data_IF_873315222858
#
_entry.id   IF_873315222858
#
_cell.length_a   1.000
_cell.length_b   1.000
_cell.length_c   1.000
_cell.angle_alpha   90.00
_cell.angle_beta   90.00
_cell.angle_gamma   90.00
#
_symmetry.space_group_name_H-M   'P 1'
#
loop_
_entity.id
_entity.type
_entity.pdbx_description
1 polymer ?
#
# COMPACT_ATOMS: atom_id res chain seq x y z
N UNK A 1 -8.94 -41.27 7.69
CA UNK A 1 -7.29 -41.51 7.41
C UNK A 1 -6.70 -41.51 6.48
N UNK A 2 -5.97 -40.00 5.71
CA UNK A 2 -5.17 -39.94 4.47
C UNK A 2 -4.31 -40.84 4.96
N UNK A 3 -3.91 -41.56 3.44
CA UNK A 3 -2.54 -42.49 3.87
C UNK A 3 -1.40 -41.72 3.83
N UNK A 4 -0.64 -42.16 5.26
CA UNK A 4 0.81 -41.74 4.70
C UNK A 4 1.20 -40.90 3.92
N UNK A 5 1.05 -39.38 4.29
CA UNK A 5 1.92 -38.59 2.70
C UNK A 5 2.98 -39.03 2.50
N UNK A 6 3.59 -39.42 1.03
CA UNK A 6 4.71 -38.56 0.42
C UNK A 6 5.95 -38.42 1.34
N UNK A 7 6.69 -38.65 0.66
CA UNK A 7 7.96 -38.12 1.14
C UNK A 7 8.49 -37.08 0.54
N UNK A 8 9.44 -36.10 1.03
CA UNK A 8 9.36 -34.98 0.76
C UNK A 8 11.06 -35.26 -0.33
N UNK A 9 11.40 -34.53 -1.44
CA UNK A 9 11.99 -34.68 -2.00
C UNK A 9 12.81 -33.59 -2.54
N UNK A 10 14.00 -33.59 -3.08
CA UNK A 10 14.85 -31.68 -3.59
C UNK A 10 14.77 -30.85 -2.91
N UNK A 11 14.54 -30.66 -1.25
CA UNK A 11 14.38 -29.63 -0.70
C UNK A 11 16.40 -30.43 -0.24
N UNK A 12 17.03 -29.23 0.01
CA UNK A 12 18.48 -29.17 0.53
C UNK A 12 18.37 -27.62 1.88
N UNK A 13 18.12 -27.62 1.60
CA UNK A 13 18.61 -25.75 2.41
C UNK A 13 17.37 -26.45 4.13
N UNK A 14 15.81 -26.47 3.45
CA UNK A 14 14.94 -26.49 3.86
C UNK A 14 15.07 -27.58 5.05
N UNK A 15 14.44 -27.42 6.63
CA UNK A 15 14.71 -28.05 7.57
C UNK A 15 13.03 -29.29 6.97
N UNK A 16 12.73 -30.42 7.44
CA UNK A 16 12.29 -31.73 7.28
C UNK A 16 11.36 -31.21 8.36
N UNK A 17 11.86 -30.80 9.83
CA UNK A 17 10.54 -30.44 10.92
C UNK A 17 9.68 -29.63 10.51
N UNK A 18 9.65 -28.51 9.15
CA UNK A 18 8.93 -27.42 8.85
C UNK A 18 7.92 -27.61 8.10
N UNK A 19 8.68 -28.90 7.13
CA UNK A 19 8.06 -29.44 5.85
C UNK A 19 6.72 -30.06 6.56
N UNK A 20 7.32 -30.84 7.44
CA UNK A 20 6.06 -31.43 8.19
C UNK A 20 5.19 -31.46 8.88
N UNK A 21 5.48 -29.74 9.32
CA UNK A 21 4.51 -28.92 9.87
C UNK A 21 3.27 -28.60 8.95
N UNK A 22 4.31 -28.00 7.97
CA UNK A 22 3.20 -27.68 6.72
C UNK A 22 1.96 -28.32 6.57
N UNK A 23 2.59 -29.93 6.49
CA UNK A 23 1.79 -31.43 6.09
C UNK A 23 0.60 -31.43 6.92
N UNK A 24 1.06 -31.19 8.04
CA UNK A 24 0.14 -31.81 9.84
C UNK A 24 -1.22 -30.48 9.58
N UNK A 25 -1.13 -29.40 9.30
CA UNK A 25 -1.80 -28.36 8.86
C UNK A 25 -2.88 -28.41 7.45
N UNK A 26 -2.45 -29.44 6.62
CA UNK A 26 -2.69 -29.55 5.47
C UNK A 26 -3.67 -30.75 5.27
N UNK A 27 -4.92 -30.69 4.93
CA UNK A 27 -6.29 -31.31 4.90
C UNK A 27 -6.33 -32.32 4.36
N UNK A 28 -5.66 -31.95 3.12
CA UNK A 28 -5.35 -32.34 1.55
C UNK A 28 -4.21 -32.17 0.61
N UNK A 29 -4.20 -32.89 -0.63
CA UNK A 29 -3.33 -32.82 -1.46
C UNK A 29 -2.90 -31.19 -2.01
N UNK A 30 -3.83 -30.70 -2.47
CA UNK A 30 -4.18 -29.64 -3.12
C UNK A 30 -3.85 -28.18 -1.56
N UNK A 31 -4.49 -28.61 -0.76
CA UNK A 31 -3.84 -27.60 0.41
C UNK A 31 -2.51 -27.23 0.81
N UNK A 32 -2.03 -28.99 0.78
CA UNK A 32 -0.54 -28.78 0.81
C UNK A 32 0.54 -28.45 -0.41
N UNK A 33 0.03 -28.32 -1.41
CA UNK A 33 0.66 -27.57 -2.56
C UNK A 33 0.62 -26.78 -2.90
N UNK A 34 -0.68 -25.55 -2.08
CA UNK A 34 -0.70 -24.56 -2.19
C UNK A 34 0.11 -23.73 -1.06
N UNK A 35 -0.14 -24.64 0.50
CA UNK A 35 0.58 -23.69 1.37
C UNK A 35 1.42 -23.92 1.35
N UNK A 36 2.67 -24.58 0.40
CA UNK A 36 4.04 -25.05 0.18
C UNK A 36 4.41 -23.87 -0.86
N UNK A 37 3.87 -23.39 -2.07
CA UNK A 37 3.53 -22.41 -2.72
C UNK A 37 3.35 -21.12 -1.93
N UNK A 38 2.38 -21.16 -1.01
CA UNK A 38 2.24 -19.86 -0.47
C UNK A 38 4.01 -19.72 0.80
N UNK A 39 4.56 -20.50 1.35
CA UNK A 39 5.93 -19.31 1.69
C UNK A 39 6.77 -19.38 0.99
N UNK A 40 6.44 -19.76 -0.38
CA UNK A 40 7.41 -18.44 -1.35
C UNK A 40 8.66 -19.06 -1.39
N UNK A 41 9.16 -20.29 -0.88
CA UNK A 41 11.12 -20.80 -0.59
C UNK A 41 10.69 -21.54 -1.99
N UNK A 42 10.54 -21.85 -2.85
CA UNK A 42 10.25 -22.86 -3.80
C UNK A 42 10.19 -22.16 -5.23
N UNK A 43 11.07 -22.27 -6.03
CA UNK A 43 10.56 -22.47 -7.55
C UNK A 43 9.56 -22.77 -7.71
N UNK A 44 9.44 -24.05 -7.96
CA UNK A 44 8.57 -25.00 -7.88
C UNK A 44 7.89 -26.38 -6.82
N UNK A 45 6.65 -26.45 -7.04
CA UNK A 45 6.10 -27.55 -6.15
C UNK A 45 5.36 -28.80 -6.80
N UNK A 46 5.55 -29.80 -7.17
CA UNK A 46 5.22 -30.86 -7.91
C UNK A 46 5.09 -32.35 -7.11
N UNK A 47 4.12 -33.01 -7.69
CA UNK A 47 3.72 -34.29 -7.03
C UNK A 47 3.83 -35.16 -8.00
N UNK A 48 4.92 -36.24 -7.77
CA UNK A 48 5.02 -37.18 -8.98
C UNK A 48 4.31 -38.94 -8.26
N UNK A 49 3.39 -39.21 -8.95
CA UNK A 49 3.03 -40.45 -7.68
C UNK A 49 2.61 -39.93 -6.59
N UNK A 50 3.54 -40.54 -5.76
CA UNK A 50 3.45 -40.70 -4.49
C UNK A 50 4.71 -39.73 -3.84
N UNK A 51 5.32 -38.92 -4.29
CA UNK A 51 6.22 -38.34 -3.93
C UNK A 51 6.07 -36.61 -4.02
N UNK A 52 6.24 -35.84 -3.14
CA UNK A 52 6.56 -34.22 -3.62
C UNK A 52 8.15 -34.13 -3.93
N UNK A 53 7.68 -33.23 -5.21
CA UNK A 53 9.13 -32.68 -5.15
C UNK A 53 9.24 -31.08 -5.06
N UNK A 54 10.46 -30.76 -4.28
CA UNK A 54 10.56 -29.23 -3.81
C UNK A 54 11.82 -29.06 -4.80
N UNK A 55 11.62 -27.85 -5.37
CA UNK A 55 12.96 -27.15 -5.98
C UNK A 55 12.92 -25.94 -5.31
N UNK A 56 14.01 -25.30 -4.76
CA UNK A 56 14.34 -24.50 -3.86
C UNK A 56 14.36 -23.17 -4.21
N UNK A 57 14.66 -21.63 -4.10
CA UNK A 57 14.73 -20.79 -4.64
C UNK A 57 15.91 -20.76 -4.57
N UNK A 58 16.69 -19.99 -5.34
CA UNK A 58 18.36 -19.64 -5.09
C UNK A 58 18.13 -18.47 -4.38
N UNK A 59 19.52 -18.26 -3.42
CA UNK A 59 19.79 -16.86 -2.78
C UNK A 59 20.05 -16.41 -3.85
N UNK A 60 19.01 -14.69 -3.78
CA UNK A 60 19.93 -13.83 -5.10
C UNK A 60 19.88 -12.48 -4.80
N UNK A 61 21.23 -11.72 -5.58
CA UNK A 61 21.67 -10.79 -5.25
C UNK A 61 21.85 -9.70 -6.39
N UNK A 62 20.72 -9.08 -6.99
CA UNK A 62 20.42 -8.20 -8.37
C UNK A 62 21.58 -7.17 -8.10
N UNK A 63 22.28 -6.68 -8.52
CA UNK A 63 22.77 -5.30 -8.93
C UNK A 63 22.06 -4.83 -10.30
N UNK A 64 21.46 -3.47 -10.52
CA UNK A 64 20.83 -3.06 -11.69
C UNK A 64 20.93 -1.68 -12.01
N UNK A 65 21.55 -1.38 -12.92
CA UNK A 65 21.97 0.25 -13.41
C UNK A 65 20.63 0.79 -14.47
N UNK A 66 20.36 1.87 -14.27
CA UNK A 66 19.11 2.45 -15.69
C UNK A 66 20.00 3.72 -16.16
N UNK A 67 19.82 3.89 -17.19
CA UNK A 67 20.03 5.13 -18.46
C UNK A 67 19.97 6.54 -17.74
N UNK A 68 19.01 6.22 -16.77
CA UNK A 68 18.25 7.71 -15.87
C UNK A 68 19.44 7.72 -14.50
N UNK A 69 20.10 7.17 -14.43
CA UNK A 69 21.51 6.94 -13.54
C UNK A 69 20.96 6.47 -11.88
N UNK A 70 19.36 5.72 -11.84
CA UNK A 70 19.44 5.21 -10.56
C UNK A 70 20.05 3.93 -10.25
N UNK A 71 20.87 3.44 -9.62
CA UNK A 71 21.34 2.18 -9.29
C UNK A 71 20.42 1.63 -7.95
N UNK A 72 20.28 0.12 -8.46
CA UNK A 72 19.27 -0.59 -7.66
C UNK A 72 19.57 -1.88 -7.11
N UNK A 73 19.47 -1.68 -5.86
CA UNK A 73 20.08 -2.82 -5.17
C UNK A 73 18.99 -3.85 -4.79
N UNK A 74 18.85 -5.67 -5.10
CA UNK A 74 18.16 -6.23 -4.84
C UNK A 74 18.98 -7.47 -3.75
N UNK A 75 18.39 -7.61 -2.84
CA UNK A 75 18.37 -9.28 -2.32
C UNK A 75 17.69 -9.56 -1.89
N UNK A 76 17.24 -11.38 -2.27
CA UNK A 76 16.37 -12.23 -1.72
C UNK A 76 16.76 -13.48 -1.21
N UNK A 77 16.98 -13.41 0.01
CA UNK A 77 17.16 -14.88 0.24
C UNK A 77 15.91 -15.35 1.05
N UNK A 78 15.63 -16.25 0.19
CA UNK A 78 14.33 -17.72 0.75
C UNK A 78 15.44 -18.37 1.43
N UNK A 79 15.20 -18.82 3.08
CA UNK A 79 15.48 -19.62 3.78
C UNK A 79 17.11 -19.78 3.93
N UNK A 80 17.25 -18.61 4.41
CA UNK A 80 18.94 -18.40 5.12
C UNK A 80 19.48 -18.76 6.66
N UNK A 81 18.32 -18.86 7.20
CA UNK A 81 18.51 -19.42 8.55
C UNK A 81 18.04 -20.61 8.79
N UNK A 82 17.76 -21.26 7.65
CA UNK A 82 16.67 -22.79 7.30
C UNK A 82 15.63 -22.62 8.00
N UNK A 83 14.93 -21.62 8.61
CA UNK A 83 13.66 -21.62 9.63
C UNK A 83 12.28 -21.38 8.69
N UNK A 84 12.45 -21.84 7.81
CA UNK A 84 11.88 -21.28 6.29
C UNK A 84 11.26 -19.49 5.94
N UNK A 85 12.20 -18.70 6.56
CA UNK A 85 12.16 -16.92 6.73
C UNK A 85 12.26 -16.70 5.19
N UNK A 86 12.07 -15.74 5.04
CA UNK A 86 12.29 -15.32 3.85
C UNK A 86 12.51 -13.69 3.75
N UNK A 87 14.04 -13.50 3.90
CA UNK A 87 14.94 -12.17 3.57
C UNK A 87 14.46 -11.56 2.27
N UNK A 88 13.71 -9.91 2.26
CA UNK A 88 13.71 -9.23 0.67
C UNK A 88 14.46 -8.06 1.31
N UNK A 89 15.21 -7.46 0.31
CA UNK A 89 15.97 -6.27 0.56
C UNK A 89 16.02 -5.30 -0.76
N UNK A 90 15.13 -4.17 -0.88
CA UNK A 90 15.47 -3.64 -2.18
C UNK A 90 15.75 -2.23 -1.63
N UNK A 91 16.60 -1.27 -2.50
CA UNK A 91 17.31 -0.39 -2.21
C UNK A 91 17.09 0.52 -3.49
N UNK A 92 17.05 1.81 -3.89
CA UNK A 92 17.56 2.60 -4.99
C UNK A 92 18.39 3.57 -4.35
N UNK A 93 19.35 3.62 -5.09
CA UNK A 93 21.14 4.34 -4.57
C UNK A 93 20.98 5.44 -5.60
N UNK A 94 21.63 6.62 -4.90
CA UNK A 94 21.83 8.02 -6.23
C UNK A 94 22.81 8.19 -5.21
N UNK A 95 24.03 8.81 -6.43
CA UNK A 95 24.99 9.44 -6.20
C UNK A 95 25.12 10.47 -5.45
N UNK A 96 25.48 10.84 -4.65
CA UNK A 96 25.49 12.58 -4.03
C UNK A 96 27.06 13.04 -4.70
N UNK A 97 26.92 14.18 -5.23
CA UNK A 97 28.03 14.86 -5.17
C UNK A 97 28.54 15.23 -4.06
N UNK A 98 29.74 14.28 -3.30
CA UNK A 98 30.40 14.90 -2.51
C UNK A 98 31.46 15.56 -2.19
N UNK A 99 31.76 16.63 -1.74
CA UNK A 99 33.31 17.27 -1.45
C UNK A 99 33.68 16.61 0.05
N UNK A 100 34.34 15.04 0.06
CA UNK A 100 34.72 14.69 1.14
C UNK A 100 35.79 14.97 0.83
N UNK A 101 36.65 15.82 2.03
CA UNK A 101 38.42 15.87 2.55
C UNK A 101 38.39 14.40 2.72
N UNK A 102 39.55 14.40 2.14
CA UNK A 102 40.39 13.37 2.72
C UNK A 102 41.17 13.67 3.93
N UNK A 103 40.92 12.25 4.55
CA UNK A 103 41.48 12.18 6.34
C UNK A 103 42.54 10.89 5.95
N UNK A 104 43.30 11.18 6.80
CA UNK A 104 44.89 10.36 6.63
C UNK A 104 44.04 8.92 7.80
N UNK A 105 43.88 7.88 7.23
CA UNK A 105 43.26 6.65 7.74
C UNK A 105 44.68 5.89 8.14
N UNK A 106 45.56 6.07 8.10
CA UNK A 106 46.84 5.21 8.48
C UNK A 106 47.19 4.66 9.97
N UNK A 107 46.56 5.78 10.82
CA UNK A 107 47.17 6.19 11.90
C UNK A 107 45.28 5.36 13.00
N UNK A 108 44.42 5.10 12.43
CA UNK A 108 43.36 4.49 12.54
C UNK A 108 43.41 3.24 12.84
N UNK A 109 42.85 2.44 13.76
CA UNK A 109 42.27 1.35 14.16
C UNK A 109 41.43 0.33 13.02
N UNK A 110 41.00 -0.57 13.19
CA UNK A 110 40.17 -1.66 12.67
C UNK A 110 39.00 -1.36 12.17
N UNK A 111 38.40 -0.75 13.92
CA UNK A 111 37.14 -1.21 13.91
C UNK A 111 36.22 0.64 13.19
N UNK A 112 37.58 1.84 13.58
CA UNK A 112 37.61 3.62 13.26
C UNK A 112 37.44 3.16 11.60
N UNK A 113 38.63 2.35 11.14
CA UNK A 113 38.44 2.51 9.19
C UNK A 113 37.38 1.69 8.89
N UNK A 114 36.68 0.76 9.58
CA UNK A 114 35.56 -0.19 9.11
C UNK A 114 34.40 1.51 9.43
N UNK A 115 34.17 2.12 10.35
CA UNK A 115 33.49 2.97 10.53
C UNK A 115 33.76 4.49 9.82
N UNK A 116 34.66 5.10 9.46
CA UNK A 116 34.86 6.04 8.56
C UNK A 116 35.15 5.86 6.94
N UNK A 117 35.13 4.06 6.77
CA UNK A 117 34.39 3.94 5.23
C UNK A 117 32.57 3.70 4.89
N UNK A 118 32.15 3.33 6.28
CA UNK A 118 30.83 3.60 6.39
C UNK A 118 30.53 4.85 6.13
N UNK A 119 30.87 5.88 6.88
CA UNK A 119 30.81 7.08 6.65
C UNK A 119 30.97 7.55 5.01
N UNK A 120 32.37 7.41 4.37
CA UNK A 120 32.25 7.41 3.63
C UNK A 120 31.59 7.25 2.22
N UNK A 121 30.91 6.09 2.54
CA UNK A 121 30.24 5.14 1.64
C UNK A 121 28.56 6.05 1.85
N UNK A 122 28.08 6.63 3.16
CA UNK A 122 27.03 6.88 3.40
C UNK A 122 26.88 8.57 3.12
N UNK A 123 28.02 8.96 3.04
CA UNK A 123 28.29 10.55 2.46
C UNK A 123 28.34 10.48 0.78
N UNK A 124 28.64 9.64 0.56
CA UNK A 124 28.50 9.36 -1.48
C UNK A 124 27.16 8.40 -2.01
N UNK A 125 26.37 7.78 -0.88
CA UNK A 125 25.36 7.41 -1.13
C UNK A 125 24.45 8.07 -0.40
N UNK A 126 23.12 8.46 -1.41
CA UNK A 126 21.84 8.62 -1.33
C UNK A 126 20.82 7.51 -1.37
N UNK A 127 20.18 7.02 0.06
CA UNK A 127 19.06 5.99 -0.46
C UNK A 127 17.78 6.78 -0.86
N UNK A 128 17.44 6.54 -1.90
CA UNK A 128 16.16 7.61 -2.14
C UNK A 128 15.19 6.66 -1.93
N UNK A 129 15.33 5.55 -1.95
CA UNK A 129 14.20 4.76 -0.96
C UNK A 129 14.91 3.04 -1.01
N UNK A 130 14.36 2.28 0.38
CA UNK A 130 14.67 1.63 1.04
C UNK A 130 12.98 0.84 1.17
N UNK A 131 13.32 -0.25 0.95
CA UNK A 131 12.02 -1.28 1.48
C UNK A 131 13.06 -2.62 2.12
N UNK A 132 13.20 -3.62 3.20
CA UNK A 132 12.79 -4.75 3.27
C UNK A 132 12.31 -4.91 4.38
N UNK A 133 11.93 -6.66 4.25
CA UNK A 133 10.61 -7.23 4.51
C UNK A 133 11.53 -8.61 4.92
N UNK A 134 11.46 -9.19 6.23
CA UNK A 134 11.32 -10.44 6.90
C UNK A 134 9.82 -10.90 7.27
N UNK A 135 10.26 -12.11 6.31
CA UNK A 135 8.74 -12.78 6.54
C UNK A 135 8.92 -14.71 7.15
N UNK A 136 8.35 -14.84 8.65
CA UNK A 136 8.65 -16.23 8.73
C UNK A 136 6.98 -17.23 8.80
N UNK A 137 7.18 -17.88 8.57
CA UNK A 137 5.88 -18.34 8.45
C UNK A 137 5.73 -19.43 9.74
N UNK A 138 4.63 -19.20 9.86
CA UNK A 138 4.14 -20.39 10.99
C UNK A 138 2.91 -21.07 11.00
N UNK A 139 2.38 -21.93 11.97
CA UNK A 139 1.35 -23.02 12.38
C UNK A 139 0.77 -22.78 13.74
N UNK A 140 -0.19 -21.76 13.49
CA UNK A 140 -1.58 -22.04 14.56
C UNK A 140 -3.24 -22.34 14.54
N UNK A 141 -3.34 -23.02 14.82
CA UNK A 141 -4.70 -23.74 15.06
C UNK A 141 -4.99 -24.08 13.94
N UNK A 142 -4.38 -25.55 12.97
CA UNK A 142 -4.33 -25.60 11.36
C UNK A 142 -4.53 -24.89 10.63
N UNK A 143 -4.05 -24.04 10.57
CA UNK A 143 -3.80 -22.75 9.61
C UNK A 143 -1.99 -22.25 9.59
N UNK A 144 -1.83 -22.04 8.00
CA UNK A 144 -0.86 -21.11 7.80
C UNK A 144 -0.77 -19.82 7.93
N UNK A 145 -0.06 -19.39 9.15
CA UNK A 145 0.52 -17.89 9.28
C UNK A 145 1.92 -17.47 9.04
N UNK A 146 1.95 -16.17 9.04
CA UNK A 146 3.19 -15.72 8.58
C UNK A 146 3.37 -14.27 9.61
N UNK A 147 4.71 -14.46 10.53
CA UNK A 147 5.39 -13.38 10.92
C UNK A 147 5.82 -12.24 9.89
N UNK A 148 5.45 -11.06 10.08
CA UNK A 148 6.38 -10.09 9.11
C UNK A 148 6.72 -9.05 9.63
N UNK A 149 8.10 -8.49 9.94
CA UNK A 149 8.68 -7.26 10.25
C UNK A 149 9.20 -6.71 8.80
N UNK A 150 8.87 -5.27 8.57
CA UNK A 150 8.59 -4.95 7.41
C UNK A 150 9.34 -3.35 7.89
N UNK A 151 10.83 -2.75 7.07
CA UNK A 151 11.14 -1.59 7.07
C UNK A 151 11.34 -0.79 6.27
N UNK A 152 10.55 0.66 5.54
CA UNK A 152 10.46 1.00 5.00
C UNK A 152 11.25 2.36 4.94
N UNK A 153 11.52 3.13 3.84
CA UNK A 153 12.23 4.32 3.92
C UNK A 153 12.13 5.02 2.52
N UNK A 154 11.46 6.25 2.17
CA UNK A 154 11.11 6.82 1.15
C UNK A 154 11.05 8.56 0.92
N UNK A 155 11.90 9.04 0.04
CA UNK A 155 11.61 10.73 -0.38
C UNK A 155 10.35 10.75 -1.24
N UNK A 156 9.60 11.58 -0.86
CA UNK A 156 8.23 12.24 -1.22
C UNK A 156 8.63 13.05 -2.02
N UNK A 157 8.13 14.15 -2.99
CA UNK A 157 8.59 15.40 -3.21
C UNK A 157 6.89 15.69 -3.68
N UNK A 158 6.60 16.93 -2.97
CA UNK A 158 5.36 17.49 -2.92
C UNK A 158 5.46 19.03 -3.24
N UNK A 159 5.39 19.21 -4.54
CA UNK A 159 5.83 20.78 -5.08
C UNK A 159 7.22 20.87 -4.50
N UNK A 160 7.99 22.00 -3.99
CA UNK A 160 8.79 22.37 -3.61
C UNK A 160 9.55 21.59 -2.12
N UNK A 161 8.56 21.22 -1.63
CA UNK A 161 8.75 20.10 -0.38
C UNK A 161 9.14 19.13 -0.57
N UNK A 162 10.31 18.28 -0.30
CA UNK A 162 10.88 17.14 0.08
C UNK A 162 10.42 16.82 1.19
N UNK A 163 9.83 15.26 1.60
CA UNK A 163 9.13 14.54 2.73
C UNK A 163 9.87 13.30 2.76
N UNK A 164 10.08 13.08 4.09
CA UNK A 164 11.20 11.90 3.94
C UNK A 164 10.05 10.72 5.25
N UNK A 165 9.56 9.45 4.44
CA UNK A 165 8.77 8.92 5.29
C UNK A 165 9.62 7.84 5.59
N UNK A 166 9.92 7.54 6.88
CA UNK A 166 10.38 5.85 7.10
C UNK A 166 9.52 4.85 7.84
N UNK A 167 9.10 3.66 7.65
CA UNK A 167 8.11 3.11 8.53
C UNK A 167 8.88 1.79 9.20
N UNK A 168 8.45 1.39 10.24
CA UNK A 168 8.94 -0.09 10.66
C UNK A 168 7.95 -0.49 11.58
N UNK A 169 7.23 -1.87 10.93
CA UNK A 169 6.20 -2.40 11.50
C UNK A 169 6.42 -4.21 11.59
N UNK A 170 6.01 -4.69 12.65
CA UNK A 170 6.12 -6.11 12.93
C UNK A 170 4.30 -6.27 12.75
N UNK A 171 4.19 -7.78 12.62
CA UNK A 171 3.00 -7.81 12.49
C UNK A 171 2.58 -9.50 11.49
N UNK A 172 1.43 -10.04 11.91
CA UNK A 172 0.71 -11.50 11.35
C UNK A 172 -0.03 -11.17 10.32
N UNK A 173 0.28 -12.20 9.60
CA UNK A 173 -0.90 -12.59 8.27
C UNK A 173 -1.28 -13.76 8.25
N UNK A 174 -2.70 -14.07 7.87
CA UNK A 174 -3.42 -15.28 8.08
C UNK A 174 -4.76 -15.26 6.80
N UNK A 175 -4.34 -15.73 6.63
CA UNK A 175 -5.89 -16.29 5.52
C UNK A 175 -6.45 -15.35 4.92
N UNK A 176 -7.63 -14.88 5.11
CA UNK A 176 -8.37 -13.98 4.92
C UNK A 176 -8.30 -12.18 5.68
N UNK A 177 -6.97 -12.34 6.47
CA UNK A 177 -6.64 -10.38 6.88
C UNK A 177 -5.16 -10.87 7.42
N UNK A 178 -4.58 -9.96 8.08
CA UNK A 178 -3.46 -9.60 8.64
C UNK A 178 -3.53 -8.03 9.56
N UNK A 179 -2.89 -8.35 9.96
CA UNK A 179 -2.40 -7.29 11.60
C UNK A 179 -1.65 -6.77 11.84
N UNK A 180 -0.85 -5.70 11.74
CA UNK A 180 0.59 -5.14 11.44
C UNK A 180 -0.12 -3.92 13.00
N UNK A 181 1.73 -4.13 13.41
CA UNK A 181 1.84 -3.00 14.55
C UNK A 181 3.06 -2.27 14.09
N UNK A 182 3.61 -1.03 14.41
CA UNK A 182 4.55 -0.40 14.64
C UNK A 182 4.35 1.32 14.59
N UNK A 183 5.61 1.56 13.60
CA UNK A 183 5.73 2.83 13.41
C UNK A 183 5.82 3.87 12.20
N UNK A 184 5.87 4.85 11.80
CA UNK A 184 5.83 5.67 11.01
C UNK A 184 6.33 6.94 11.46
N UNK A 185 7.67 7.66 10.47
CA UNK A 185 8.25 8.84 11.04
C UNK A 185 7.85 9.71 9.74
N UNK A 186 7.39 10.66 9.93
CA UNK A 186 6.78 11.58 8.26
C UNK A 186 7.52 12.48 9.01
N UNK A 187 9.04 12.97 8.19
CA UNK A 187 10.06 13.82 8.36
C UNK A 187 10.73 13.54 9.83
N UNK A 188 10.05 14.18 10.85
CA UNK A 188 10.54 14.19 12.27
C UNK A 188 9.24 14.13 13.15
N UNK A 189 8.33 13.62 12.64
CA UNK A 189 7.35 13.33 13.79
C UNK A 189 6.32 11.71 13.26
N UNK A 190 6.82 11.02 14.71
CA UNK A 190 6.56 10.01 14.62
C UNK A 190 5.38 9.53 14.70
N UNK A 191 4.66 9.16 14.12
CA UNK A 191 3.31 8.67 14.24
C UNK A 191 3.32 6.86 14.67
N UNK A 192 2.54 6.26 15.81
CA UNK A 192 2.19 4.56 15.98
C UNK A 192 1.31 4.62 15.50
N UNK A 193 1.42 3.48 14.63
CA UNK A 193 0.55 3.07 13.72
C UNK A 193 -0.02 1.19 14.04
N UNK A 194 -1.10 1.15 13.35
CA UNK A 194 -1.89 -0.24 13.37
C UNK A 194 -2.43 -0.30 11.88
N UNK A 195 -2.46 -1.67 11.35
CA UNK A 195 -2.84 -1.31 10.50
C UNK A 195 -3.16 -3.13 9.97
N UNK A 196 -5.04 -3.24 9.91
CA UNK A 196 -5.79 -4.12 9.82
C UNK A 196 -6.22 -4.09 8.67
N UNK A 197 -5.72 -5.48 7.53
CA UNK A 197 -6.48 -5.80 6.45
C UNK A 197 -7.09 -7.31 6.32
N UNK A 198 -8.22 -6.80 5.82
CA UNK A 198 -9.46 -8.06 5.52
C UNK A 198 -9.99 -8.30 4.50
N UNK A 199 -10.30 -9.87 4.68
CA UNK A 199 -11.13 -10.00 3.22
C UNK A 199 -12.73 -10.46 3.66
N UNK A 200 -13.32 -9.21 3.38
CA UNK A 200 -15.27 -9.70 4.05
C UNK A 200 -15.91 -9.80 2.90
N UNK A 201 -16.55 -10.86 2.26
CA UNK A 201 -17.66 -11.11 1.57
C UNK A 201 -17.09 -10.65 0.51
N UNK A 202 -15.80 -10.86 -0.53
CA UNK A 202 -14.96 -10.41 -1.40
C UNK A 202 -14.74 -8.93 -1.29
N UNK A 203 -14.71 -8.15 -0.45
CA UNK A 203 -14.42 -6.98 -0.66
C UNK A 203 -12.77 -7.03 0.13
N UNK A 204 -11.55 -6.72 -0.01
CA UNK A 204 -10.57 -5.65 0.95
C UNK A 204 -11.28 -4.63 1.52
N UNK A 205 -10.78 -4.68 2.80
CA UNK A 205 -11.04 -3.67 4.21
C UNK A 205 -9.82 -3.08 4.39
N UNK A 206 -9.08 -2.40 4.36
CA UNK A 206 -8.02 -2.03 4.86
C UNK A 206 -8.12 -0.69 5.70
N UNK A 207 -7.86 -0.70 6.79
CA UNK A 207 -7.68 -0.06 8.17
C UNK A 207 -6.19 0.27 8.94
N UNK A 208 -5.99 1.49 8.30
CA UNK A 208 -4.74 1.88 8.94
C UNK A 208 -5.30 3.12 10.29
N UNK A 209 -4.59 3.01 11.73
CA UNK A 209 -5.22 3.39 12.32
C UNK A 209 -3.91 4.15 13.13
N UNK A 210 -3.41 5.73 13.16
CA UNK A 210 -2.57 6.42 13.45
C UNK A 210 -2.54 6.98 14.85
N UNK A 211 -1.77 7.24 15.54
CA UNK A 211 -1.60 8.29 16.79
C UNK A 211 -0.30 8.93 16.92
N UNK A 212 -0.04 10.40 16.34
CA UNK A 212 0.95 10.99 16.73
C UNK A 212 1.42 11.98 17.62
N UNK A 213 2.31 11.66 18.55
CA UNK A 213 3.09 12.22 19.25
C UNK A 213 3.75 13.62 19.19
N UNK A 214 2.57 14.75 18.53
CA UNK A 214 3.04 15.62 18.57
C UNK A 214 3.13 16.49 19.47
N UNK A 215 4.41 17.84 20.17
CA UNK A 215 4.48 18.74 20.83
C UNK A 215 3.44 19.25 19.93
N UNK A 216 2.40 20.06 20.30
CA UNK A 216 1.47 21.13 20.23
C UNK A 216 2.21 22.25 19.01
N UNK A 217 2.41 21.72 18.17
CA UNK A 217 2.72 22.75 16.79
C UNK A 217 1.99 24.12 17.13
N UNK A 218 1.91 25.09 17.74
CA UNK A 218 1.03 26.49 18.03
C UNK A 218 1.31 26.59 16.27
N UNK A 219 0.46 26.53 15.37
CA UNK A 219 -0.35 26.77 14.22
C UNK A 219 -1.47 28.03 14.53
N UNK A 220 -0.25 29.23 14.87
CA UNK A 220 -1.45 30.42 14.46
C UNK A 220 -1.46 30.59 13.07
N UNK A 221 -2.88 29.74 12.49
CA UNK A 221 -3.39 30.31 11.52
C UNK A 221 -4.75 28.94 11.51
N UNK A 222 -6.11 29.93 12.36
CA UNK A 222 -7.06 29.81 11.45
C UNK A 222 -8.46 30.79 12.42
N UNK A 223 -8.60 31.99 12.18
CA UNK A 223 -8.89 32.79 11.98
C UNK A 223 -10.83 32.27 11.58
N UNK A 224 -11.73 33.21 12.88
CA UNK A 224 -13.17 32.77 12.62
C UNK A 224 -14.16 32.40 11.75
N UNK A 225 -14.83 31.56 12.87
CA UNK A 225 -16.29 32.52 12.37
C UNK A 225 -17.32 31.98 13.80
N UNK A 226 -17.62 33.08 14.08
CA UNK A 226 -19.17 33.42 14.75
C UNK A 226 -20.27 32.50 13.95
N UNK A 227 -20.98 31.87 14.72
CA UNK A 227 -22.53 32.33 14.66
C UNK A 227 -23.66 31.13 15.18
N UNK A 228 -24.20 31.01 16.37
CA UNK A 228 -25.20 32.02 16.38
C UNK A 228 -26.07 31.62 17.71
N UNK A 229 -26.97 33.06 17.86
CA UNK A 229 -27.93 32.54 19.25
C UNK A 229 -29.39 31.76 18.90
N UNK A 230 -29.88 30.43 19.34
CA UNK A 230 -30.63 29.96 19.50
C UNK A 230 -31.58 29.74 21.06
N UNK A 231 -32.62 30.31 21.14
CA UNK A 231 -33.72 30.66 21.76
C UNK A 231 -34.61 28.74 21.68
N UNK A 232 -34.56 28.53 22.97
CA UNK A 232 -35.33 27.33 23.30
C UNK A 232 -36.11 26.36 22.44
N UNK A 233 -35.91 25.20 22.31
CA UNK A 233 -37.25 24.25 22.28
C UNK A 233 -36.73 22.57 22.55
N UNK A 234 -37.13 22.16 23.29
CA UNK A 234 -37.46 20.54 23.85
C UNK A 234 -35.97 19.93 24.19
N UNK A 235 -36.06 18.93 25.63
CA UNK A 235 -35.41 18.13 26.31
C UNK A 235 -34.27 17.45 25.46
N UNK A 236 -35.10 16.87 24.44
CA UNK A 236 -34.55 16.52 23.01
C UNK A 236 -33.05 16.69 23.15
N UNK A 237 -33.12 18.17 22.87
CA UNK A 237 -31.83 18.82 22.16
C UNK A 237 -31.00 18.47 23.03
N UNK A 238 -31.13 18.51 24.76
CA UNK A 238 -30.20 18.55 26.02
C UNK A 238 -29.07 17.71 25.97
N UNK A 239 -29.91 16.50 25.45
CA UNK A 239 -28.96 15.25 25.79
C UNK A 239 -28.35 14.80 24.65
N UNK A 240 -28.68 15.67 23.35
CA UNK A 240 -28.07 15.47 22.05
C UNK A 240 -27.00 16.64 22.33
N UNK A 241 -26.93 17.28 22.61
CA UNK A 241 -25.91 18.59 23.01
C UNK A 241 -24.94 18.21 24.38
N UNK A 242 -25.38 17.46 25.23
CA UNK A 242 -24.33 16.39 26.09
C UNK A 242 -23.99 15.65 25.73
N UNK A 243 -24.14 14.53 24.78
CA UNK A 243 -23.60 13.53 24.22
C UNK A 243 -22.64 14.56 22.91
N UNK A 244 -23.13 15.46 21.95
CA UNK A 244 -22.15 15.50 21.45
C UNK A 244 -20.78 16.81 21.71
N UNK A 245 -21.29 17.60 22.95
CA UNK A 245 -20.30 17.67 23.52
C UNK A 245 -19.09 17.18 24.51
N UNK A 246 -19.63 16.25 25.11
CA UNK A 246 -18.94 14.56 25.94
C UNK A 246 -18.04 14.22 24.47
N UNK A 247 -18.70 14.12 23.42
CA UNK A 247 -18.35 13.21 22.20
C UNK A 247 -17.03 14.44 21.74
N UNK A 248 -17.31 15.44 21.46
CA UNK A 248 -16.82 16.41 21.26
C UNK A 248 -14.85 16.84 22.56
N UNK A 249 -15.25 16.82 23.71
CA UNK A 249 -14.39 16.85 25.20
C UNK A 249 -13.46 15.47 24.60
N UNK A 250 -14.06 13.95 24.48
CA UNK A 250 -13.39 13.21 24.21
C UNK A 250 -12.22 13.17 22.86
N UNK A 251 -13.15 14.12 21.93
CA UNK A 251 -12.32 14.14 20.64
C UNK A 251 -11.06 15.05 20.76
N UNK A 252 -11.64 15.73 21.72
CA UNK A 252 -9.99 17.00 21.91
C UNK A 252 -9.42 16.57 22.53
N UNK A 253 -9.86 16.12 23.91
CA UNK A 253 -8.59 15.99 24.76
C UNK A 253 -8.13 14.00 24.78
N UNK A 254 -8.90 13.33 23.84
CA UNK A 254 -8.14 11.72 23.32
C UNK A 254 -7.84 10.95 22.02
N UNK A 255 -8.43 12.27 21.14
CA UNK A 255 -8.75 12.06 19.53
C UNK A 255 -7.93 12.73 18.66
N UNK A 256 -7.79 13.98 19.39
CA UNK A 256 -6.75 15.15 18.78
C UNK A 256 -5.64 14.80 18.05
N UNK A 257 -5.00 13.51 18.36
CA UNK A 257 -3.86 12.96 17.76
C UNK A 257 -3.99 11.86 17.19
N UNK A 258 -5.28 10.91 16.77
CA UNK A 258 -5.37 10.38 16.78
C UNK A 258 -6.49 10.28 15.28
N UNK A 259 -6.15 9.44 14.37
CA UNK A 259 -6.73 8.91 13.24
C UNK A 259 -6.78 7.86 12.60
N UNK A 260 -7.99 7.44 11.88
CA UNK A 260 -8.73 5.94 11.89
C UNK A 260 -8.87 6.01 10.32
N UNK A 261 -8.19 5.30 9.01
CA UNK A 261 -8.21 5.97 7.58
C UNK A 261 -8.71 3.93 7.09
N UNK A 262 -9.84 4.62 6.36
CA UNK A 262 -10.64 3.31 6.26
C UNK A 262 -10.76 3.37 5.07
N UNK A 263 -10.46 1.60 4.40
CA UNK A 263 -10.87 2.08 2.98
C UNK A 263 -11.19 0.45 3.12
N UNK A 264 -12.39 0.43 1.87
CA UNK A 264 -12.91 -1.18 1.23
C UNK A 264 -12.71 -0.73 -0.21
N UNK A 265 -12.47 -1.68 -1.01
CA UNK A 265 -11.81 -2.31 -2.74
C UNK A 265 -12.89 -3.39 -2.33
N UNK A 266 -13.46 -3.77 -4.19
CA UNK A 266 -13.64 -4.97 -4.66
C UNK A 266 -13.32 -4.33 -6.40
N UNK A 267 -12.97 -5.52 -6.64
CA UNK A 267 -12.88 -5.90 -8.21
C UNK A 267 -13.34 -7.34 -8.44
N UNK A 268 -14.29 -7.30 -9.31
CA UNK A 268 -14.77 -8.15 -10.02
C UNK A 268 -14.46 -8.20 -11.51
N UNK A 269 -14.07 -9.77 -11.69
CA UNK A 269 -14.19 -9.34 -13.42
C UNK A 269 -14.64 -11.02 -13.42
N UNK A 270 -15.49 -10.83 -14.99
CA UNK A 270 -16.37 -12.03 -15.62
C UNK A 270 -15.68 -11.90 -17.09
N UNK A 271 -15.81 -13.07 -17.28
CA UNK A 271 -14.69 -13.71 -19.01
C UNK A 271 -15.78 -14.30 -19.48
N UNK A 272 -16.87 -14.36 -20.54
CA UNK A 272 -17.45 -15.28 -21.02
C UNK A 272 -16.49 -15.09 -22.71
N UNK A 273 -16.09 -16.64 -23.03
CA UNK A 273 -15.34 -16.20 -24.26
C UNK A 273 -14.16 -15.44 -24.60
N UNK A 274 -14.41 -14.51 -25.57
CA UNK A 274 -13.67 -13.27 -25.55
C UNK A 274 -14.32 -12.40 -25.08
N UNK A 275 -15.53 -12.43 -24.49
CA UNK A 275 -15.78 -11.34 -24.14
C UNK A 275 -15.59 -10.78 -22.41
N UNK A 276 -15.00 -9.43 -22.66
CA UNK A 276 -15.40 -9.70 -20.64
C UNK A 276 -15.79 -8.11 -20.49
N UNK A 277 -16.32 -8.39 -18.69
CA UNK A 277 -16.57 -7.07 -18.25
C UNK A 277 -15.92 -7.14 -16.61
N UNK A 278 -14.99 -6.01 -16.49
CA UNK A 278 -14.54 -6.11 -15.26
C UNK A 278 -14.79 -4.43 -14.64
N UNK A 279 -15.28 -4.60 -13.14
CA UNK A 279 -15.39 -3.40 -12.18
C UNK A 279 -15.02 -3.29 -11.06
N UNK A 280 -14.42 -1.89 -11.21
CA UNK A 280 -13.85 -1.93 -9.82
C UNK A 280 -14.37 -0.89 -8.89
N UNK A 281 -14.67 -1.42 -7.47
CA UNK A 281 -15.21 -0.33 -6.89
C UNK A 281 -14.22 0.13 -5.64
N UNK A 282 -14.12 1.20 -4.92
CA UNK A 282 -13.35 1.68 -4.40
C UNK A 282 -13.95 2.23 -3.07
N UNK A 283 -14.01 2.85 -2.45
CA UNK A 283 -14.59 3.67 -0.82
C UNK A 283 -13.44 4.02 0.56
N UNK A 284 -13.28 5.24 0.33
CA UNK A 284 -12.69 5.35 1.88
C UNK A 284 -12.85 6.63 2.97
N UNK A 285 -12.50 6.73 3.82
CA UNK A 285 -12.93 7.62 5.10
C UNK A 285 -11.97 7.54 6.06
N UNK A 286 -11.45 8.78 6.12
CA UNK A 286 -10.68 9.33 7.20
C UNK A 286 -11.01 10.05 8.38
N UNK A 287 -11.03 9.68 9.84
CA UNK A 287 -11.58 9.85 10.51
C UNK A 287 -10.45 10.94 11.50
N UNK A 288 -10.75 11.95 12.04
CA UNK A 288 -9.53 12.49 12.70
C UNK A 288 -8.66 13.33 12.04
N UNK A 289 -7.51 13.87 12.66
CA UNK A 289 -6.68 14.76 11.88
C UNK A 289 -5.68 13.89 11.75
N UNK A 290 -5.30 14.19 10.01
CA UNK A 290 -4.38 13.37 9.45
C UNK A 290 -3.26 14.39 8.79
N UNK A 291 -2.29 13.69 8.57
CA UNK A 291 -1.15 14.24 7.37
C UNK A 291 -1.94 14.26 5.74
N UNK A 292 -1.14 15.28 5.12
CA UNK A 292 -1.31 14.96 3.50
C UNK A 292 -1.24 14.04 2.91
N UNK A 293 0.00 13.66 3.37
CA UNK A 293 0.09 12.02 2.83
C UNK A 293 -0.86 11.00 3.04
N UNK A 294 -1.68 10.92 4.18
CA UNK A 294 -2.69 9.89 4.61
C UNK A 294 -4.13 10.20 3.86
N UNK A 295 -4.03 11.61 2.97
CA UNK A 295 -5.04 11.59 2.10
C UNK A 295 -5.54 11.43 1.13
N UNK A 296 -7.08 10.92 0.71
CA UNK A 296 -6.86 10.20 -0.33
C UNK A 296 -6.48 10.99 -1.86
N UNK A 297 -6.23 10.55 -2.65
CA UNK A 297 -5.93 11.11 -4.40
C UNK A 297 -6.69 10.14 -4.88
N UNK A 298 -7.86 10.02 -5.74
CA UNK A 298 -8.15 9.46 -6.62
C UNK A 298 -7.93 9.59 -7.99
N UNK A 299 -7.55 8.52 -9.06
CA UNK A 299 -7.42 8.70 -10.04
C UNK A 299 -8.79 8.16 -11.30
N UNK A 300 -8.74 9.10 -12.28
CA UNK A 300 -9.73 8.98 -13.12
C UNK A 300 -9.00 9.11 -14.94
N UNK A 301 -9.15 7.97 -15.30
CA UNK A 301 -9.08 8.15 -16.72
C UNK A 301 -9.35 9.20 -17.41
N UNK A 302 -8.42 10.09 -18.48
CA UNK A 302 -8.61 11.44 -18.60
C UNK A 302 -8.36 12.64 -17.99
N UNK A 303 -8.13 12.56 -16.91
CA UNK A 303 -7.63 13.41 -15.91
C UNK A 303 -6.07 13.31 -15.34
N UNK A 304 -5.64 14.59 -15.12
CA UNK A 304 -3.69 14.40 -14.67
C UNK A 304 -3.99 13.30 -13.13
N UNK A 305 -2.88 12.58 -13.07
CA UNK A 305 -2.77 12.50 -11.38
C UNK A 305 -3.48 13.36 -10.59
N UNK A 306 -4.07 13.05 -9.44
CA UNK A 306 -4.57 13.88 -8.23
C UNK A 306 -5.22 14.75 -8.51
N UNK A 307 -5.74 15.18 -9.88
CA UNK A 307 -6.82 16.19 -10.61
C UNK A 307 -8.09 16.12 -9.56
N UNK A 308 -8.59 15.15 -9.16
CA UNK A 308 -9.98 15.34 -8.88
C UNK A 308 -9.71 14.93 -6.71
N UNK A 309 -10.26 16.04 -6.43
CA UNK A 309 -10.31 16.48 -4.58
C UNK A 309 -10.08 17.83 -4.84
N UNK A 310 -10.41 17.97 -3.43
CA UNK A 310 -10.51 19.18 -3.24
C UNK A 310 -9.94 20.55 -3.23
N UNK A 311 -9.95 21.88 -3.49
CA UNK A 311 -8.81 22.86 -3.72
C UNK A 311 -8.67 23.43 -2.69
N UNK A 312 -7.52 24.17 -2.31
CA UNK A 312 -7.39 25.29 -0.87
C UNK A 312 -6.41 26.21 -1.55
N UNK A 313 -6.20 27.21 -1.67
CA UNK A 313 -5.40 28.22 -1.81
C UNK A 313 -4.71 27.72 -3.55
N UNK A 314 -5.87 27.47 -4.61
CA UNK A 314 -5.10 26.58 -5.80
C UNK A 314 -4.18 25.38 -5.57
N UNK A 315 -4.03 25.02 -4.55
CA UNK A 315 -3.38 23.55 -4.35
C UNK A 315 -4.48 22.17 -3.98
N UNK A 316 -4.35 21.25 -4.58
CA UNK A 316 -4.62 19.74 -4.49
C UNK A 316 -4.65 19.21 -2.97
N UNK A 317 -4.73 19.32 -1.90
CA UNK A 317 -4.83 19.17 -0.81
C UNK A 317 -5.40 17.10 -0.74
N UNK A 318 -5.70 17.00 -1.26
CA UNK A 318 -6.63 15.57 -0.84
C UNK A 318 -7.95 15.24 0.08
N UNK A 319 -8.47 14.16 -0.41
CA UNK A 319 -9.48 14.52 0.54
C UNK A 319 -9.44 13.29 1.62
N UNK A 320 -10.42 13.51 2.51
CA UNK A 320 -10.38 12.26 3.66
C UNK A 320 -11.82 11.89 3.13
N UNK A 321 -12.16 11.71 2.39
CA UNK A 321 -13.38 10.70 1.80
C UNK A 321 -13.60 10.69 0.49
N UNK A 322 -13.50 9.24 -0.06
CA UNK A 322 -13.61 9.26 -1.75
C UNK A 322 -14.63 7.56 -1.53
N UNK A 323 -15.08 7.44 -3.02
CA UNK A 323 -15.69 6.72 -3.58
C UNK A 323 -15.28 6.77 -4.98
N UNK A 324 -15.14 5.79 -6.23
CA UNK A 324 -14.81 5.51 -7.22
C UNK A 324 -15.46 4.39 -7.69
N UNK A 325 -15.93 4.28 -8.68
CA UNK A 325 -16.06 3.33 -9.77
C UNK A 325 -15.35 3.18 -11.07
N UNK A 326 -14.79 2.14 -11.40
CA UNK A 326 -14.56 2.05 -12.61
C UNK A 326 -14.88 0.74 -13.51
N UNK A 327 -15.59 0.82 -14.20
CA UNK A 327 -16.27 -0.33 -15.14
C UNK A 327 -15.20 -0.43 -16.67
N UNK A 328 -15.33 -1.84 -16.97
CA UNK A 328 -14.67 -1.94 -18.48
C UNK A 328 -15.27 -2.97 -18.78
N UNK A 329 -15.23 -2.50 -20.20
CA UNK A 329 -15.84 -3.69 -20.54
C UNK A 329 -15.07 -4.13 -22.58
N UNK A 330 -15.42 -5.07 -22.45
CA UNK A 330 -14.81 -5.54 -24.05
C UNK A 330 -14.43 -6.72 -24.67
N UNK A 331 -13.50 -7.49 -25.39
CA UNK A 331 -13.53 -8.31 -26.74
C UNK A 331 -11.70 -8.59 -25.75
N UNK A 332 -11.12 -9.53 -25.73
CA UNK A 332 -9.68 -10.10 -25.54
C UNK A 332 -9.82 -11.38 -26.86
N UNK A 333 -8.69 -10.72 -26.96
CA UNK A 333 -8.05 -11.64 -28.44
C UNK A 333 -6.99 -12.06 -28.32
N UNK A 334 -6.38 -12.94 -28.09
CA UNK A 334 -4.91 -13.68 -27.37
C UNK A 334 -4.07 -12.85 -26.39
N UNK A 335 -3.48 -11.81 -26.98
CA UNK A 335 -2.90 -10.95 -26.24
C UNK A 335 -2.98 -9.54 -26.02
N UNK A 336 -4.45 -9.33 -26.88
CA UNK A 336 -4.85 -7.98 -27.40
C UNK A 336 -6.18 -7.75 -26.30
N UNK A 337 -6.30 -7.13 -25.94
CA UNK A 337 -7.68 -6.71 -25.45
C UNK A 337 -8.18 -5.24 -25.85
N UNK A 338 -9.49 -5.24 -26.74
CA UNK A 338 -10.28 -3.85 -26.70
C UNK A 338 -11.42 -3.24 -25.97
N UNK A 339 -11.54 -2.65 -24.99
CA UNK A 339 -12.41 -1.74 -23.86
C UNK A 339 -13.10 -0.70 -24.42
N UNK A 340 -14.04 -0.28 -24.01
CA UNK A 340 -14.84 0.22 -23.40
C UNK A 340 -14.70 0.48 -22.08
N UNK A 341 -14.91 2.10 -21.74
CA UNK A 341 -15.06 2.11 -20.52
C UNK A 341 -15.54 3.21 -19.83
N UNK A 342 -15.91 3.56 -18.15
CA UNK A 342 -16.27 4.49 -18.16
C UNK A 342 -16.14 4.21 -16.62
N UNK A 343 -15.80 5.49 -15.71
CA UNK A 343 -15.19 5.93 -14.86
C UNK A 343 -16.06 6.78 -14.06
N UNK A 344 -15.62 6.54 -13.04
CA UNK A 344 -16.44 8.04 -12.10
C UNK A 344 -15.94 8.03 -10.45
N UNK A 345 -15.17 9.42 -9.82
CA UNK A 345 -14.92 9.30 -9.26
C UNK A 345 -15.30 10.52 -8.00
N UNK A 346 -15.68 10.50 -6.84
CA UNK A 346 -15.83 11.52 -5.57
C UNK A 346 -14.69 11.46 -4.47
N UNK A 347 -14.05 12.97 -4.38
CA UNK A 347 -13.20 13.48 -3.47
C UNK A 347 -13.40 14.23 -2.60
N UNK A 348 -13.88 14.22 -1.76
CA UNK A 348 -14.01 15.30 -0.65
C UNK A 348 -13.57 15.44 0.76
N UNK A 349 -13.54 16.89 1.64
CA UNK A 349 -13.00 16.32 2.96
C UNK A 349 -14.56 16.08 4.18
N UNK A 350 -15.56 15.77 3.23
CA UNK A 350 -17.02 15.12 3.63
C UNK A 350 -17.08 13.71 4.14
N UNK A 351 -18.15 13.77 4.68
CA UNK A 351 -18.25 12.01 4.87
C UNK A 351 -18.89 11.16 3.73
N UNK A 352 -19.10 9.99 3.72
CA UNK A 352 -19.40 9.66 2.34
C UNK A 352 -20.78 9.71 1.75
N UNK A 353 -21.64 10.17 2.63
CA UNK A 353 -23.30 10.34 2.59
C UNK A 353 -22.86 11.42 1.78
N UNK A 354 -21.81 13.18 1.49
CA UNK A 354 -21.98 13.78 0.95
C UNK A 354 -21.11 13.32 -0.25
N UNK A 355 -20.25 12.70 -0.86
CA UNK A 355 -20.26 12.10 -1.63
C UNK A 355 -21.40 11.63 -2.76
N UNK A 356 -22.17 10.77 -2.18
CA UNK A 356 -23.27 10.69 -3.12
C UNK A 356 -23.69 11.69 -3.81
N UNK A 357 -24.29 12.83 -2.75
CA UNK A 357 -24.96 13.87 -3.68
C UNK A 357 -24.32 14.86 -4.23
N UNK A 358 -22.51 14.69 -4.50
CA UNK A 358 -21.70 15.17 -5.16
C UNK A 358 -21.66 14.50 -5.97
N UNK A 359 -22.03 13.45 -6.78
CA UNK A 359 -22.08 12.14 -7.98
C UNK A 359 -22.93 13.25 -8.39
N UNK A 360 -23.84 14.07 -8.87
CA UNK A 360 -24.59 14.69 -9.75
C UNK A 360 -23.91 15.96 -9.90
N UNK A 361 -23.20 16.40 -9.43
CA UNK A 361 -22.53 18.11 -9.63
C UNK A 361 -21.16 17.78 -10.51
N UNK A 362 -21.30 18.19 -11.62
CA UNK A 362 -20.39 17.80 -12.77
C UNK A 362 -19.26 18.90 -13.04
N UNK A 363 -19.84 19.95 -11.85
CA UNK A 363 -18.97 21.07 -12.03
C UNK A 363 -18.18 21.33 -10.98
N UNK A 364 -17.99 20.45 -10.33
CA UNK A 364 -16.85 20.49 -8.87
C UNK A 364 -15.51 19.91 -9.10
N UNK A 365 -14.78 20.64 -8.71
CA UNK A 365 -13.43 19.68 -8.97
C UNK A 365 -12.89 18.52 -8.22
N UNK A 366 -14.02 18.34 -7.16
CA UNK A 366 -14.42 16.98 -6.44
C UNK A 366 -14.72 15.93 -7.13
N UNK A 367 -15.16 15.54 -8.23
CA UNK A 367 -15.66 14.89 -9.01
C UNK A 367 -15.02 14.36 -10.54
N UNK A 368 -14.91 13.72 -10.98
CA UNK A 368 -14.08 13.14 -11.92
C UNK A 368 -15.40 12.33 -12.38
N UNK A 369 -15.36 12.49 -14.19
CA UNK A 369 -16.35 11.18 -14.83
C UNK A 369 -15.46 11.34 -16.19
N UNK A 370 -15.30 10.15 -16.34
CA UNK A 370 -15.11 9.86 -17.93
C UNK A 370 -15.76 8.79 -18.92
N UNK A 371 -15.66 8.51 -19.82
CA UNK A 371 -15.92 7.42 -20.81
C UNK A 371 -14.39 7.22 -21.60
N UNK A 372 -13.97 6.38 -22.21
CA UNK A 372 -13.42 6.31 -23.22
C UNK A 372 -13.29 4.67 -23.82
N UNK A 373 -11.97 4.76 -24.39
CA UNK A 373 -11.42 3.28 -25.21
C UNK A 373 -10.38 2.82 -25.08
N UNK A 374 -10.04 1.95 -24.52
CA UNK A 374 -8.69 1.56 -24.31
C UNK A 374 -8.46 0.16 -25.56
N UNK A 375 -6.54 -0.01 -25.33
CA UNK A 375 -6.32 -1.14 -25.67
C UNK A 375 -5.22 -1.44 -24.42
N UNK A 376 -5.61 -2.34 -24.26
CA UNK A 376 -4.40 -3.63 -23.00
C UNK A 376 -3.31 -4.18 -24.38
N UNK A 377 -2.25 -4.63 -23.89
CA UNK A 377 -1.40 -5.67 -24.28
C UNK A 377 -0.85 -5.79 -23.37
N UNK A 378 -1.15 -7.51 -23.77
CA UNK A 378 -0.36 -8.33 -22.08
C UNK A 378 0.86 -8.76 -21.88
N UNK A 379 0.75 -8.04 -20.60
CA UNK A 379 2.08 -7.50 -20.05
C UNK A 379 2.72 -6.18 -19.95
N UNK A 380 2.08 -5.42 -20.05
CA UNK A 380 1.58 -4.14 -19.55
C UNK A 380 1.22 -2.58 -20.12
N UNK A 381 1.17 -2.95 -21.28
CA UNK A 381 1.14 -1.63 -22.11
C UNK A 381 -0.49 -1.32 -22.17
N UNK A 382 -1.14 -0.50 -21.94
CA UNK A 382 -2.36 0.19 -21.91
C UNK A 382 -2.32 1.59 -22.64
N UNK A 383 -3.06 1.64 -23.52
CA UNK A 383 -3.06 2.71 -24.09
C UNK A 383 -4.20 3.43 -23.87
N UNK A 384 -4.83 4.18 -23.53
CA UNK A 384 -6.22 4.61 -23.32
C UNK A 384 -6.74 6.30 -23.83
N UNK A 385 -8.11 6.01 -24.36
CA UNK A 385 -8.76 7.82 -25.05
C UNK A 385 -9.91 7.98 -24.64
N UNK A 386 -9.97 8.74 -23.25
CA UNK A 386 -10.82 9.10 -22.71
C UNK A 386 -11.29 10.55 -22.89
N UNK A 387 -12.62 10.72 -22.80
CA UNK A 387 -13.55 11.70 -22.52
C UNK A 387 -13.74 12.32 -21.79
N UNK A 388 -13.31 13.47 -20.99
CA UNK A 388 -13.86 13.70 -19.55
C UNK A 388 -15.23 14.29 -19.74
N UNK A 389 -15.75 13.56 -18.41
CA UNK A 389 -17.33 13.94 -18.97
C UNK A 389 -17.67 14.98 -17.54
N UNK A 390 -17.32 15.48 -16.92
CA UNK A 390 -16.95 16.92 -15.73
C UNK A 390 -15.91 18.01 -16.35
N UNK A 391 -16.38 19.07 -16.10
CA UNK A 391 -15.49 20.66 -16.45
C UNK A 391 -14.80 20.91 -15.02
N UNK A 392 -13.17 19.55 -15.20
CA UNK A 392 -12.05 20.39 -14.69
C UNK A 392 -11.15 20.99 -15.54
N UNK A 393 -10.20 22.09 -15.18
CA UNK A 393 -8.94 22.60 -15.53
C UNK A 393 -7.97 21.55 -16.04
N UNK A 394 -8.06 20.52 -15.09
CA UNK A 394 -6.96 19.41 -15.10
C UNK A 394 -7.04 18.03 -15.90
N UNK A 395 -7.59 18.55 -17.23
CA UNK A 395 -7.44 17.19 -18.28
C UNK A 395 -6.40 16.82 -18.79
N UNK A 396 -6.37 15.17 -19.31
CA UNK A 396 -5.42 14.32 -19.81
C UNK A 396 -6.08 13.56 -20.63
N UNK A 397 -6.00 13.52 -21.99
CA UNK A 397 -7.53 12.91 -22.38
C UNK A 397 -6.75 11.82 -23.19
N UNK A 398 -5.37 11.53 -23.86
CA UNK A 398 -4.83 10.24 -23.75
C UNK A 398 -3.65 9.94 -22.81
N UNK A 399 -3.78 8.88 -22.39
CA UNK A 399 -2.85 8.18 -21.19
C UNK A 399 -1.85 7.09 -22.10
N UNK A 400 -1.20 6.98 -21.63
CA UNK A 400 -0.37 5.44 -21.63
C UNK A 400 0.49 4.90 -20.83
N UNK A 401 -0.12 3.58 -19.82
CA UNK A 401 0.31 3.26 -18.96
C UNK A 401 1.18 2.14 -19.47
N UNK A 402 2.29 2.08 -18.17
CA UNK A 402 3.41 0.71 -18.64
C UNK A 402 3.07 0.35 -17.16
N UNK A 403 2.49 -0.78 -17.17
CA UNK A 403 2.30 -1.86 -15.73
C UNK A 403 3.40 -3.32 -15.82
N UNK A 404 4.26 -2.88 -15.82
CA UNK A 404 5.16 -4.06 -15.90
C UNK A 404 5.56 -4.85 -14.36
N UNK A 405 4.70 -6.30 -14.32
CA UNK A 405 5.57 -6.83 -13.01
C UNK A 405 6.53 -7.88 -13.49
N UNK A 406 7.60 -7.73 -12.94
CA UNK A 406 8.53 -8.07 -13.01
C UNK A 406 8.43 -9.37 -12.19
#
# INVERSE_FOLDING_TARGET
MFGRFSPFTGHKKTDTSFLEDIRSISGSKDELLSNLRRVGLFNSVSMSGNRIHLDEKPNEFKLSYSSSGKRRVLLNGPNLFRCGERVFIQAEIRQKESKHESRDVSSLCLLEKMKYLVECIQSKVDLSSLTAEVSRPFTVGGSLGFIRGNLSSKSVELGESRIRVRSVEGGVERGMGSWFVGCEWVNDVMYKLTRINMKICDFNLNTKIGHSRGKKEKEDDMSTLNSSEISKSSLKETLKKGYSEFVAEIKQKYLGDFYVNLGLSRRMRHQVGWLFGETQLEMGRILGRCSVLEKYFVNVRGFKKKAIGPVDQNKKLGGTSFMSAQSNLGLCYKNLSIFGFYDVAVNTRKGIQHNFKMLENSESSCVGKSVGIGLRIKNGISVTYARPLTKSLETERFQVEFDMKF
#
